data_IF_304378648098
#
_entry.id   IF_304378648098
#
_cell.length_a   1.000
_cell.length_b   1.000
_cell.length_c   1.000
_cell.angle_alpha   90.00
_cell.angle_beta   90.00
_cell.angle_gamma   90.00
#
_symmetry.space_group_name_H-M   'P 1'
#
loop_
_entity.id
_entity.type
_entity.pdbx_description
1 polymer ?
#
# COMPACT_ATOMS: atom_id res chain seq x y z
N UNK A 1 11.34 -2.61 20.01
CA UNK A 1 11.04 -3.90 18.33
C UNK A 1 12.44 -3.52 18.26
N UNK A 2 12.69 -4.64 17.36
CA UNK A 2 14.01 -4.99 16.57
C UNK A 2 13.52 -4.31 14.97
N UNK A 3 14.81 -3.79 14.35
CA UNK A 3 14.65 -3.35 12.59
C UNK A 3 15.05 -4.72 12.26
N UNK A 4 14.68 -4.30 11.05
CA UNK A 4 14.09 -4.97 9.77
C UNK A 4 15.16 -4.77 8.81
N UNK A 5 16.36 -5.18 8.40
CA UNK A 5 17.08 -5.21 7.22
C UNK A 5 16.62 -5.90 5.93
N UNK A 6 17.02 -5.61 4.87
CA UNK A 6 16.95 -5.91 3.49
C UNK A 6 17.16 -7.33 3.51
N UNK A 7 16.64 -8.02 3.09
CA UNK A 7 17.36 -9.64 3.02
C UNK A 7 18.36 -9.36 1.56
N UNK A 8 17.79 -8.87 0.38
CA UNK A 8 19.26 -8.23 -0.90
C UNK A 8 20.12 -7.83 -0.49
N UNK A 9 19.90 -6.86 1.03
CA UNK A 9 21.00 -5.97 1.29
C UNK A 9 20.78 -6.17 2.70
N UNK A 10 21.54 -6.97 3.57
CA UNK A 10 21.74 -7.56 4.45
C UNK A 10 22.39 -6.09 5.55
N UNK A 11 23.31 -5.50 4.95
CA UNK A 11 23.82 -4.26 5.68
C UNK A 11 22.74 -3.41 6.15
N UNK A 12 21.74 -3.09 5.13
CA UNK A 12 21.33 -1.81 4.98
C UNK A 12 19.61 -2.01 5.49
N UNK A 13 19.03 -1.04 6.87
CA UNK A 13 17.78 -1.02 7.60
C UNK A 13 16.73 -0.83 6.50
N UNK A 14 15.75 -1.29 6.64
CA UNK A 14 14.77 -1.13 5.62
C UNK A 14 14.26 0.06 6.81
N UNK A 15 13.38 -0.40 8.15
CA UNK A 15 13.02 0.32 9.05
C UNK A 15 13.42 -0.39 10.18
N UNK A 16 13.15 0.73 11.49
CA UNK A 16 13.04 0.78 12.91
C UNK A 16 11.56 0.22 13.44
N UNK A 17 10.79 0.33 12.59
CA UNK A 17 9.37 1.02 13.12
C UNK A 17 8.88 1.73 12.32
N UNK A 18 7.52 2.95 12.16
CA UNK A 18 7.45 3.59 11.76
C UNK A 18 6.86 4.80 12.23
N UNK A 19 6.69 6.22 11.59
CA UNK A 19 6.17 6.98 12.48
C UNK A 19 5.05 7.31 12.19
N UNK A 20 4.01 7.68 12.93
CA UNK A 20 2.77 8.51 12.25
C UNK A 20 2.74 10.15 11.86
N UNK A 21 2.08 10.14 10.84
CA UNK A 21 2.00 11.13 9.99
C UNK A 21 0.60 11.88 9.98
N UNK A 22 -0.12 12.44 10.17
CA UNK A 22 -1.38 12.80 10.25
C UNK A 22 -2.46 12.21 11.03
N UNK A 23 -1.82 10.92 11.90
CA UNK A 23 -2.74 10.27 12.89
C UNK A 23 -2.50 8.35 11.92
N UNK A 24 -2.49 8.77 10.55
CA UNK A 24 -3.08 7.71 9.66
C UNK A 24 -2.34 7.47 8.48
N UNK A 25 -1.49 8.09 8.15
CA UNK A 25 -0.42 7.86 7.07
C UNK A 25 0.57 7.71 7.91
N UNK A 26 1.87 7.07 7.67
CA UNK A 26 3.38 6.46 7.91
C UNK A 26 4.21 6.54 7.19
N UNK A 27 5.29 6.20 7.77
CA UNK A 27 6.73 6.56 6.91
C UNK A 27 7.56 6.06 7.47
N UNK A 28 8.53 4.86 6.92
CA UNK A 28 9.90 4.09 8.18
C UNK A 28 10.51 5.17 8.95
N UNK A 29 11.11 4.68 10.15
CA UNK A 29 12.36 5.36 10.82
C UNK A 29 12.96 4.51 10.67
N UNK A 30 14.67 5.44 10.55
CA UNK A 30 15.86 4.99 10.35
C UNK A 30 15.80 3.78 9.00
N UNK A 31 15.19 4.53 7.52
CA UNK A 31 14.93 4.21 6.29
C UNK A 31 16.30 4.12 5.43
N UNK A 32 16.92 3.19 5.36
CA UNK A 32 17.89 2.87 4.15
C UNK A 32 19.82 3.59 5.02
N UNK A 33 19.56 3.49 6.64
CA UNK A 33 20.95 3.72 6.97
C UNK A 33 21.74 2.21 6.72
N UNK A 34 22.67 2.47 6.61
CA UNK A 34 23.85 1.15 6.43
C UNK A 34 24.21 1.14 7.82
N UNK A 35 24.07 -0.19 8.17
CA UNK A 35 24.72 -0.89 9.62
C UNK A 35 26.11 -0.98 9.47
N UNK A 36 27.13 -0.70 8.51
CA UNK A 36 28.43 -1.02 8.51
C UNK A 36 28.83 0.25 9.16
N UNK A 37 28.57 1.00 8.75
CA UNK A 37 28.78 2.75 8.96
C UNK A 37 28.88 3.21 10.42
N UNK A 38 29.45 3.52 11.10
CA UNK A 38 29.44 3.91 12.77
C UNK A 38 28.33 5.30 12.93
N UNK A 39 28.59 6.60 12.01
CA UNK A 39 27.72 7.01 11.85
C UNK A 39 26.11 6.54 11.62
N UNK A 40 26.01 6.01 10.70
CA UNK A 40 24.49 5.55 11.05
C UNK A 40 24.04 5.06 12.11
N UNK A 41 25.20 4.02 12.82
CA UNK A 41 24.87 3.42 14.39
C UNK A 41 24.55 4.38 15.37
N UNK A 42 25.10 5.67 15.36
CA UNK A 42 25.05 6.53 15.84
C UNK A 42 23.62 7.40 15.59
N UNK A 43 23.23 7.50 14.14
CA UNK A 43 22.14 8.02 13.76
C UNK A 43 21.02 6.78 13.97
N UNK A 44 20.94 5.78 14.52
CA UNK A 44 20.17 4.95 14.76
C UNK A 44 19.82 4.99 16.34
N UNK A 45 21.14 5.16 16.88
CA UNK A 45 20.77 5.23 18.25
C UNK A 45 19.87 6.67 18.94
N UNK A 46 19.83 7.70 18.26
CA UNK A 46 19.20 8.56 18.65
C UNK A 46 17.60 8.47 18.56
N UNK A 47 17.03 7.88 19.35
CA UNK A 47 15.85 7.70 19.56
C UNK A 47 14.71 8.64 19.12
N UNK A 48 13.69 8.41 18.27
CA UNK A 48 12.68 8.92 18.09
C UNK A 48 11.20 8.31 18.63
N UNK A 49 10.02 9.13 18.60
CA UNK A 49 8.70 8.42 19.16
C UNK A 49 8.04 7.73 17.66
N UNK A 50 8.17 6.50 17.59
CA UNK A 50 7.03 5.38 16.28
C UNK A 50 6.14 5.67 17.24
N UNK A 51 5.25 5.22 15.83
CA UNK A 51 3.71 4.71 16.40
C UNK A 51 3.51 3.43 16.21
N UNK A 52 4.40 2.62 15.51
CA UNK A 52 4.37 0.84 15.72
C UNK A 52 5.62 0.78 15.70
N UNK A 53 5.87 -0.56 15.82
CA UNK A 53 6.78 -1.80 15.64
C UNK A 53 6.38 -2.88 14.73
N UNK A 54 6.63 -3.15 13.44
CA UNK A 54 6.05 -4.31 12.72
C UNK A 54 6.70 -5.50 13.47
N UNK A 55 5.50 -6.69 13.00
CA UNK A 55 5.97 -7.84 13.86
C UNK A 55 6.54 -9.00 12.66
N UNK A 56 7.88 -8.12 12.53
CA UNK A 56 9.24 -9.13 12.18
C UNK A 56 10.14 -9.27 13.15
N UNK A 57 9.89 -8.63 14.47
CA UNK A 57 10.66 -8.46 15.15
C UNK A 57 9.98 -7.62 16.44
N UNK A 58 9.20 -7.91 16.75
CA UNK A 58 8.17 -6.97 18.28
C UNK A 58 7.88 -7.41 19.37
N UNK A 59 8.46 -7.23 20.40
CA UNK A 59 8.03 -8.03 22.16
C UNK A 59 7.30 -6.99 22.91
N UNK A 60 6.48 -7.46 23.38
CA UNK A 60 5.13 -6.70 24.34
C UNK A 60 4.81 -7.56 25.44
N UNK A 61 4.61 -6.95 26.13
CA UNK A 61 4.03 -7.43 27.47
C UNK A 61 2.53 -7.67 27.32
N UNK A 62 1.83 -8.82 27.23
CA UNK A 62 1.14 -9.77 27.11
C UNK A 62 -0.28 -9.18 27.95
N UNK A 63 0.46 -9.00 29.45
CA UNK A 63 -0.31 -8.56 30.45
C UNK A 63 -0.75 -6.80 29.89
N UNK A 64 0.01 -5.99 29.45
CA UNK A 64 -0.33 -5.08 29.19
C UNK A 64 -1.08 -4.40 27.90
N UNK A 65 -1.19 -5.48 27.07
CA UNK A 65 -2.13 -5.11 25.83
C UNK A 65 -4.01 -4.73 26.71
N UNK A 66 -4.67 -3.94 25.96
CA UNK A 66 -6.12 -3.88 26.01
C UNK A 66 -6.89 -4.34 25.02
N UNK A 67 -5.98 -4.45 23.93
CA UNK A 67 -7.05 -4.91 22.93
C UNK A 67 -6.08 -5.78 21.80
N UNK A 68 -7.04 -6.85 21.55
CA UNK A 68 -6.37 -7.83 20.33
C UNK A 68 -6.20 -7.48 18.99
N UNK A 69 -5.82 -7.53 18.27
CA UNK A 69 -5.49 -7.28 16.58
C UNK A 69 -6.72 -7.17 15.85
N UNK A 70 -6.40 -6.26 15.11
CA UNK A 70 -8.05 -6.33 14.52
C UNK A 70 -7.42 -6.78 13.54
N UNK A 71 -9.52 -7.51 12.61
CA UNK A 71 -9.25 -8.88 11.95
C UNK A 71 -8.98 -8.07 10.24
N UNK A 72 -8.03 -7.76 10.00
CA UNK A 72 -7.11 -7.50 8.92
C UNK A 72 -6.62 -8.86 7.73
N UNK A 73 -6.85 -9.58 8.74
CA UNK A 73 -5.60 -10.87 8.00
C UNK A 73 -4.18 -10.67 7.97
N UNK A 74 -3.86 -9.70 6.76
CA UNK A 74 -2.73 -9.47 6.63
C UNK A 74 -3.00 -7.64 6.28
N UNK A 75 -1.21 -7.29 6.40
CA UNK A 75 -1.05 -5.80 6.05
C UNK A 75 -2.18 -5.06 7.23
N UNK A 76 -1.36 -4.35 8.13
CA UNK A 76 -2.20 -2.74 8.93
C UNK A 76 -2.44 -3.83 10.43
N UNK A 77 -2.19 -5.07 10.28
CA UNK A 77 -2.82 -5.50 11.79
C UNK A 77 -1.48 -4.71 12.90
N UNK A 78 -0.77 -5.23 12.30
CA UNK A 78 0.68 -4.39 13.63
C UNK A 78 0.66 -2.63 13.85
N UNK A 79 0.34 -1.83 12.55
CA UNK A 79 -0.26 -0.31 12.28
C UNK A 79 -1.14 -0.02 13.58
N UNK A 80 -2.38 -0.71 13.09
CA UNK A 80 -3.71 -0.41 14.34
C UNK A 80 -3.10 -0.91 15.54
N UNK A 81 -3.23 -2.13 16.01
CA UNK A 81 -2.29 -2.63 17.45
C UNK A 81 -1.52 -1.05 18.11
N UNK A 82 -0.34 -0.79 16.94
CA UNK A 82 0.36 0.01 17.66
C UNK A 82 -0.26 1.47 17.99
N UNK A 83 -1.02 1.50 16.88
CA UNK A 83 -2.33 3.15 17.35
C UNK A 83 -2.89 2.97 18.22
N UNK A 84 -3.41 1.67 18.70
CA UNK A 84 -4.59 1.41 20.15
C UNK A 84 -3.71 1.85 21.09
N UNK A 85 -2.67 0.86 21.21
CA UNK A 85 -1.62 1.57 22.52
C UNK A 85 -0.50 2.34 22.41
N UNK A 86 -1.22 3.41 21.78
CA UNK A 86 0.03 4.34 21.59
C UNK A 86 -0.17 5.29 22.90
N UNK A 87 0.05 4.77 24.18
CA UNK A 87 -0.10 5.37 25.42
C UNK A 87 1.43 4.21 25.75
N UNK A 88 1.50 3.20 25.03
CA UNK A 88 2.77 2.58 25.12
C UNK A 88 3.87 2.92 24.57
N UNK A 89 5.25 3.06 25.22
CA UNK A 89 6.62 3.54 24.91
C UNK A 89 6.98 2.46 23.71
N UNK A 90 7.46 2.48 22.30
CA UNK A 90 7.99 1.59 21.52
C UNK A 90 9.53 2.17 21.83
N UNK A 91 10.60 1.46 21.86
CA UNK A 91 11.91 1.34 22.17
C UNK A 91 12.12 1.01 20.89
N UNK A 92 13.37 1.45 20.01
CA UNK A 92 14.01 0.26 18.99
C UNK A 92 15.51 0.60 19.15
N UNK A 93 16.06 -1.28 19.50
CA UNK A 93 17.30 -1.48 19.63
C UNK A 93 18.16 -2.03 18.98
N UNK A 94 19.86 -1.58 18.81
CA UNK A 94 20.22 -1.51 17.75
C UNK A 94 20.57 -3.00 18.27
N UNK A 95 21.29 -3.10 17.44
CA UNK A 95 21.76 -5.32 17.39
C UNK A 95 20.71 -5.85 17.10
N UNK A 96 19.60 -5.03 17.46
CA UNK A 96 18.20 -6.54 17.38
C UNK A 96 17.44 -5.98 16.04
N UNK A 97 17.69 -7.09 15.02
CA UNK A 97 16.91 -6.99 13.85
C UNK A 97 16.75 -8.57 13.08
N UNK A 98 16.31 -8.31 11.98
CA UNK A 98 15.30 -9.74 11.22
C UNK A 98 15.65 -9.45 9.62
N UNK A 99 16.21 -10.22 9.06
CA UNK A 99 15.92 -9.48 7.53
C UNK A 99 14.73 -10.26 6.77
N UNK A 100 14.22 -9.17 5.97
CA UNK A 100 13.21 -9.69 5.17
C UNK A 100 13.64 -9.17 3.91
N UNK A 101 12.52 -9.87 2.85
CA UNK A 101 11.96 -9.71 1.87
C UNK A 101 11.51 -8.12 1.77
N UNK A 102 11.92 -7.44 0.74
CA UNK A 102 11.24 -5.84 0.94
C UNK A 102 9.92 -6.23 -0.14
N UNK A 103 9.39 -4.85 0.84
CA UNK A 103 7.61 -5.00 0.47
C UNK A 103 7.63 -4.01 -1.23
N UNK A 104 8.49 -3.36 -1.75
CA UNK A 104 8.24 -2.89 -2.45
C UNK A 104 8.43 -4.27 -3.75
N UNK A 105 8.77 -5.29 -3.60
CA UNK A 105 8.73 -6.54 -4.55
C UNK A 105 7.52 -7.37 -4.87
N UNK A 106 6.39 -6.65 -3.32
CA UNK A 106 5.32 -7.31 -3.51
C UNK A 106 3.94 -6.62 -3.71
N UNK A 107 4.56 -5.73 -5.11
CA UNK A 107 3.29 -4.62 -5.22
C UNK A 107 2.34 -5.64 -6.52
N UNK A 108 1.16 -5.69 -6.33
CA UNK A 108 0.20 -6.22 -6.74
C UNK A 108 -1.51 -6.10 -6.62
N UNK A 109 -2.58 -6.08 -7.84
CA UNK A 109 -3.62 -5.69 -7.49
C UNK A 109 -4.42 -5.79 -6.29
N UNK A 110 -4.09 -7.40 -5.57
CA UNK A 110 -4.29 -7.70 -4.36
C UNK A 110 -3.89 -6.51 -2.91
N UNK A 111 -2.55 -6.67 -3.08
CA UNK A 111 -1.42 -6.13 -2.37
C UNK A 111 -2.07 -4.29 -2.16
N UNK A 112 -2.24 -3.67 -3.55
CA UNK A 112 -3.01 -2.39 -3.39
C UNK A 112 -4.12 -2.24 -2.49
N UNK A 113 -5.32 -3.63 -2.54
CA UNK A 113 -6.81 -3.18 -1.81
C UNK A 113 -6.18 -3.47 -0.46
N UNK A 114 -5.54 -4.29 0.08
CA UNK A 114 -4.40 -4.54 1.08
C UNK A 114 -3.83 -3.45 1.99
N UNK A 115 -3.32 -2.49 1.15
CA UNK A 115 -2.48 -1.46 1.63
C UNK A 115 -3.20 -0.24 1.52
N UNK A 116 -4.41 -0.09 0.96
CA UNK A 116 -5.50 1.51 1.56
C UNK A 116 -6.24 0.83 2.62
N UNK A 117 -6.59 -0.23 2.61
CA UNK A 117 -7.01 -0.55 4.27
C UNK A 117 -6.19 -0.19 5.31
N UNK A 118 -4.74 -0.45 5.09
CA UNK A 118 -4.18 0.53 6.25
C UNK A 118 -4.02 1.72 6.77
N UNK A 119 -4.70 2.90 6.05
CA UNK A 119 -4.85 4.11 5.67
C UNK A 119 -6.09 4.55 6.13
N UNK A 120 -7.13 3.52 5.60
CA UNK A 120 -8.62 4.02 5.58
C UNK A 120 -9.12 4.01 6.87
N UNK A 121 -8.82 2.77 8.04
CA UNK A 121 -9.17 2.27 8.33
C UNK A 121 -8.77 2.81 10.01
N UNK A 122 -7.21 3.38 10.27
CA UNK A 122 -6.92 4.19 11.10
C UNK A 122 -7.58 5.59 10.71
N UNK A 123 -7.83 6.14 9.55
CA UNK A 123 -8.49 7.31 8.98
C UNK A 123 -9.59 7.10 10.07
N UNK A 124 -10.53 6.13 10.13
CA UNK A 124 -12.02 6.41 10.59
C UNK A 124 -11.90 6.35 11.96
N UNK A 125 -10.74 5.88 12.73
CA UNK A 125 -10.21 5.35 14.08
C UNK A 125 -9.93 7.15 14.45
N UNK A 126 -8.92 7.79 13.93
CA UNK A 126 -8.51 9.22 13.88
C UNK A 126 -9.08 10.21 14.72
N UNK A 127 -8.63 10.66 15.67
CA UNK A 127 -9.35 12.10 16.29
C UNK A 127 -9.50 13.33 15.68
N UNK A 128 -8.73 13.23 14.10
CA UNK A 128 -8.31 14.27 13.50
C UNK A 128 -9.62 15.02 13.00
N UNK A 129 -9.93 16.75 12.80
CA UNK A 129 -11.18 17.41 12.38
C UNK A 129 -11.32 17.61 10.79
N UNK A 130 -10.27 17.00 9.73
CA UNK A 130 -10.31 17.13 8.66
C UNK A 130 -9.46 15.48 8.25
N UNK A 131 -9.62 14.39 8.89
CA UNK A 131 -9.41 13.09 8.21
C UNK A 131 -10.38 12.43 7.12
N UNK A 132 -11.43 12.92 7.01
CA UNK A 132 -12.10 12.68 5.59
C UNK A 132 -11.55 13.20 4.68
N UNK A 133 -11.35 14.56 4.60
CA UNK A 133 -10.89 15.01 3.74
C UNK A 133 -9.41 14.60 2.98
N UNK A 134 -8.63 14.70 4.19
CA UNK A 134 -7.26 14.42 3.79
C UNK A 134 -7.10 12.72 3.00
N UNK A 135 -7.66 11.79 3.78
CA UNK A 135 -8.26 10.27 3.25
C UNK A 135 -8.50 10.67 1.76
N UNK A 136 -9.70 11.54 1.44
CA UNK A 136 -10.68 11.60 0.16
C UNK A 136 -9.00 11.91 -0.79
N UNK A 137 -8.36 12.69 -0.58
CA UNK A 137 -7.39 13.68 -0.87
C UNK A 137 -6.51 12.82 -1.14
N UNK A 138 -5.96 12.04 -0.37
CA UNK A 138 -4.48 10.73 -0.05
C UNK A 138 -4.99 9.87 -1.50
N UNK A 139 -6.17 9.44 -1.12
CA UNK A 139 -6.96 8.39 -2.22
C UNK A 139 -7.20 8.96 -3.70
N UNK A 140 -7.47 9.69 -4.20
CA UNK A 140 -7.83 10.15 -5.15
C UNK A 140 -6.34 10.37 -5.98
N UNK A 141 -5.39 11.05 -5.19
CA UNK A 141 -4.15 11.33 -5.60
C UNK A 141 -3.59 10.00 -6.21
N UNK A 142 -3.36 8.96 -5.28
CA UNK A 142 -3.03 7.37 -4.89
C UNK A 142 -4.19 7.16 -6.51
N UNK A 143 -5.13 6.94 -6.73
CA UNK A 143 -5.93 6.29 -8.09
C UNK A 143 -5.26 7.15 -9.03
N UNK A 144 -5.37 8.44 -8.94
CA UNK A 144 -4.31 9.51 -10.61
C UNK A 144 -3.21 8.79 -10.87
N UNK A 145 -2.27 8.56 -9.47
CA UNK A 145 -0.82 8.43 -9.67
C UNK A 145 -0.58 7.01 -10.29
N UNK A 146 -1.50 5.67 -10.08
CA UNK A 146 -1.53 4.24 -10.44
C UNK A 146 -2.49 4.21 -11.77
N UNK A 147 -3.30 5.37 -12.41
CA UNK A 147 -4.02 5.07 -13.30
C UNK A 147 -2.37 5.85 -14.72
N UNK A 148 -2.22 7.04 -14.15
CA UNK A 148 -0.87 7.66 -14.89
C UNK A 148 -0.02 6.73 -15.20
N UNK A 149 0.36 5.43 -14.79
CA UNK A 149 1.54 4.74 -14.67
C UNK A 149 0.48 3.29 -15.49
N UNK A 150 -0.50 3.62 -15.50
CA UNK A 150 -1.24 2.44 -16.62
C UNK A 150 -1.56 0.95 -15.81
N UNK A 151 -1.99 1.43 -14.55
CA UNK A 151 -1.81 0.75 -13.41
C UNK A 151 -3.57 0.67 -13.10
N UNK A 152 -4.38 0.19 -14.07
CA UNK A 152 -6.16 0.71 -13.88
C UNK A 152 -6.36 -0.54 -13.15
N UNK A 153 -5.76 -1.94 -13.36
CA UNK A 153 -6.69 -2.88 -12.16
C UNK A 153 -6.44 -2.50 -10.51
N UNK A 154 -4.84 -2.24 -10.44
CA UNK A 154 -4.51 -1.84 -9.64
C UNK A 154 -5.09 -0.54 -8.66
N UNK A 155 -6.09 0.29 -9.48
CA UNK A 155 -6.48 1.68 -8.94
C UNK A 155 -7.94 1.17 -8.93
N UNK A 156 -8.60 0.09 -9.37
CA UNK A 156 -9.87 -0.68 -9.08
C UNK A 156 -9.91 -1.42 -8.00
N UNK A 157 -8.80 -1.71 -7.25
CA UNK A 157 -8.85 -2.52 -6.13
C UNK A 157 -8.58 -1.49 -4.94
N UNK A 158 -7.85 -0.34 -4.64
CA UNK A 158 -7.96 0.89 -4.21
C UNK A 158 -9.45 1.24 -3.83
N UNK A 159 -10.40 1.61 -5.46
CA UNK A 159 -11.38 2.19 -5.06
C UNK A 159 -12.62 0.63 -4.24
N UNK A 160 -12.20 -0.21 -4.64
CA UNK A 160 -13.14 -1.33 -3.91
C UNK A 160 -12.54 -1.71 -2.44
N UNK A 161 -10.83 -1.48 -1.89
CA UNK A 161 -10.85 -0.96 -0.69
C UNK A 161 -11.26 -0.35 0.22
N UNK A 162 -11.82 1.28 -0.29
CA UNK A 162 -12.10 2.43 0.47
C UNK A 162 -13.82 2.06 0.68
N UNK A 163 -14.22 1.59 -0.46
CA UNK A 163 -15.59 1.12 -0.15
C UNK A 163 -16.05 0.60 0.99
N UNK A 164 -15.11 -0.84 0.80
CA UNK A 164 -15.25 -1.83 1.98
C UNK A 164 -14.79 -1.42 3.63
N UNK A 165 -14.06 -0.56 3.69
CA UNK A 165 -13.38 0.23 4.89
C UNK A 165 -14.68 0.88 5.63
N UNK A 166 -15.55 1.54 4.69
CA UNK A 166 -16.68 1.98 5.05
C UNK A 166 -17.71 1.22 5.34
N UNK A 167 -18.06 -0.48 5.04
CA UNK A 167 -19.18 -0.92 4.57
C UNK A 167 -19.44 -1.54 6.42
N UNK A 168 -18.88 -1.00 7.46
CA UNK A 168 -19.80 -1.47 8.84
C UNK A 168 -18.85 -2.55 9.42
N UNK A 169 -19.50 -2.92 10.35
CA UNK A 169 -19.03 -4.55 10.94
C UNK A 169 -19.01 -5.45 10.51
N UNK A 170 -20.21 -5.98 9.76
CA UNK A 170 -20.29 -7.15 9.29
C UNK A 170 -19.25 -7.32 8.28
N UNK A 171 -18.77 -6.68 7.59
CA UNK A 171 -17.87 -6.57 6.28
C UNK A 171 -16.65 -7.23 7.00
N UNK A 172 -16.07 -6.82 7.79
CA UNK A 172 -14.70 -7.22 8.63
C UNK A 172 -15.04 -8.71 9.56
N UNK A 173 -16.06 -8.71 9.82
CA UNK A 173 -16.46 -10.25 10.68
C UNK A 173 -16.74 -11.37 9.38
N UNK A 174 -17.10 -11.02 8.43
CA UNK A 174 -17.19 -11.87 7.30
C UNK A 174 -16.40 -12.01 6.53
N UNK A 175 -15.28 -11.72 6.73
CA UNK A 175 -14.13 -11.30 5.25
C UNK A 175 -12.43 -11.22 6.52
N UNK A 176 -12.35 -11.95 7.15
CA UNK A 176 -11.53 -12.21 8.19
C UNK A 176 -10.55 -12.95 7.90
N UNK A 177 -10.91 -14.31 6.36
CA UNK A 177 -9.89 -14.54 6.24
C UNK A 177 -9.51 -14.58 4.83
N UNK A 178 -10.32 -13.36 3.80
CA UNK A 178 -9.67 -12.72 2.84
C UNK A 178 -10.54 -13.79 1.62
N UNK A 179 -11.32 -14.65 1.77
CA UNK A 179 -11.80 -15.59 0.70
C UNK A 179 -12.28 -15.11 -0.36
N UNK A 180 -13.24 -14.34 0.11
CA UNK A 180 -14.43 -13.21 -1.04
C UNK A 180 -13.47 -12.30 -1.20
N UNK A 181 -12.65 -11.53 -0.91
CA UNK A 181 -12.06 -10.20 -1.24
C UNK A 181 -11.26 -10.72 -2.01
N UNK A 182 -10.32 -12.39 -2.02
CA UNK A 182 -9.44 -12.81 -3.22
C UNK A 182 -10.12 -12.71 -4.44
N UNK A 183 -11.43 -13.73 -4.67
CA UNK A 183 -12.45 -13.89 -5.38
C UNK A 183 -12.84 -12.85 -6.39
N UNK A 184 -12.81 -11.69 -5.66
CA UNK A 184 -13.42 -10.33 -6.33
C UNK A 184 -11.97 -9.53 -6.98
N UNK A 185 -10.95 -9.91 -6.33
CA UNK A 185 -9.53 -9.17 -6.50
C UNK A 185 -9.68 -9.72 -8.04
N UNK A 186 -9.65 -11.17 -7.97
CA UNK A 186 -9.03 -11.98 -9.09
C UNK A 186 -9.64 -11.87 -10.45
N UNK A 187 -11.06 -11.59 -10.15
CA UNK A 187 -12.25 -11.44 -11.02
C UNK A 187 -12.06 -9.94 -12.15
N UNK A 188 -11.29 -8.93 -11.07
CA UNK A 188 -11.05 -7.39 -12.59
C UNK A 188 -9.61 -7.82 -12.21
N UNK A 189 -9.07 -8.87 -12.10
CA UNK A 189 -7.05 -8.91 -12.45
C UNK A 189 -7.31 -9.43 -13.69
N UNK A 190 -6.54 -8.87 -14.87
CA UNK A 190 -6.48 -9.56 -16.42
C UNK A 190 -5.04 -9.30 -16.93
N UNK A 191 -5.07 -8.07 -16.23
CA UNK A 191 -3.89 -7.51 -17.69
C UNK A 191 -2.44 -7.12 -16.50
N UNK A 192 -2.66 -7.02 -15.19
CA UNK A 192 -1.94 -6.89 -14.39
C UNK A 192 -0.98 -8.05 -13.35
N UNK A 193 -0.58 -8.75 -14.25
CA UNK A 193 0.22 -10.56 -14.05
C UNK A 193 1.65 -10.49 -14.50
N UNK A 194 2.63 -10.94 -14.12
CA UNK A 194 3.67 -10.75 -14.45
C UNK A 194 3.30 -12.59 -14.95
N UNK A 195 3.27 -12.35 -16.47
CA UNK A 195 2.91 -13.66 -17.59
C UNK A 195 3.51 -13.91 -19.14
N UNK A 196 4.43 -12.48 -18.81
CA UNK A 196 5.33 -12.33 -19.93
C UNK A 196 6.59 -12.93 -20.20
N UNK A 197 7.20 -13.78 -20.64
CA UNK A 197 8.34 -13.87 -20.65
C UNK A 197 9.52 -12.58 -21.42
N UNK A 198 10.64 -13.06 -20.45
CA UNK A 198 12.02 -11.85 -21.12
C UNK A 198 12.07 -11.39 -22.39
N UNK A 199 12.02 -12.66 -23.18
CA UNK A 199 12.90 -12.96 -24.84
C UNK A 199 12.71 -12.11 -25.44
N UNK A 200 11.54 -11.56 -25.81
CA UNK A 200 11.13 -9.92 -26.91
C UNK A 200 11.76 -8.87 -26.53
N UNK A 201 12.77 -8.59 -25.23
CA UNK A 201 13.27 -7.40 -24.89
C UNK A 201 14.73 -7.32 -25.63
N UNK A 202 15.34 -8.08 -26.02
CA UNK A 202 16.73 -8.19 -25.86
C UNK A 202 16.94 -7.48 -27.74
N UNK A 203 15.99 -6.96 -28.41
CA UNK A 203 16.86 -6.64 -29.63
C UNK A 203 16.80 -5.28 -29.90
N UNK A 204 16.89 -4.44 -28.57
CA UNK A 204 17.20 -3.01 -28.99
C UNK A 204 15.74 -2.48 -28.86
N UNK A 205 14.69 -2.86 -28.96
CA UNK A 205 13.26 -2.40 -29.71
C UNK A 205 12.81 -1.38 -27.74
N UNK A 206 13.74 -1.58 -26.93
CA UNK A 206 12.69 -0.37 -26.05
C UNK A 206 13.68 0.25 -25.49
N UNK A 207 12.93 1.33 -24.68
CA UNK A 207 13.88 2.43 -23.79
C UNK A 207 14.43 1.76 -22.74
N UNK A 208 14.83 2.54 -22.11
CA UNK A 208 14.82 2.28 -20.45
C UNK A 208 15.22 3.83 -20.09
N UNK A 209 15.13 3.90 -18.36
CA UNK A 209 15.35 4.95 -17.01
C UNK A 209 16.13 5.85 -17.23
N UNK A 210 16.03 6.83 -17.48
CA UNK A 210 17.35 7.59 -17.45
C UNK A 210 17.29 8.22 -16.27
N UNK A 211 18.97 8.01 -15.50
CA UNK A 211 18.56 8.29 -14.00
C UNK A 211 18.55 10.04 -13.67
N UNK A 212 18.37 10.55 -14.76
CA UNK A 212 18.02 12.26 -14.79
C UNK A 212 16.63 12.44 -13.91
N UNK A 213 17.03 13.75 -13.16
CA UNK A 213 15.58 14.76 -12.92
C UNK A 213 14.46 14.86 -13.54
N UNK A 214 13.95 15.07 -13.41
CA UNK A 214 12.70 15.67 -14.65
C UNK A 214 12.43 17.37 -14.74
N UNK A 215 12.79 17.73 -16.41
CA UNK A 215 12.41 19.29 -16.20
C UNK A 215 11.41 19.69 -15.73
N UNK A 216 11.10 20.89 -14.86
CA UNK A 216 9.78 21.36 -14.58
C UNK A 216 8.41 21.03 -15.48
N UNK A 217 8.66 21.86 -16.57
CA UNK A 217 8.57 22.01 -17.94
C UNK A 217 7.72 20.16 -18.21
N UNK A 218 8.43 19.79 -18.30
CA UNK A 218 8.01 18.48 -18.53
C UNK A 218 6.88 17.79 -17.40
N UNK A 219 6.90 17.77 -16.36
CA UNK A 219 6.02 17.89 -15.20
C UNK A 219 4.88 18.11 -15.49
N UNK A 220 5.23 19.48 -15.69
CA UNK A 220 4.29 21.01 -16.23
C UNK A 220 2.85 20.06 -16.99
N UNK A 221 3.44 19.71 -18.53
CA UNK A 221 2.59 19.00 -19.66
C UNK A 221 2.44 17.96 -19.39
N UNK A 222 3.10 16.91 -18.59
CA UNK A 222 2.86 15.85 -18.08
C UNK A 222 1.25 16.07 -16.83
N UNK A 223 1.26 16.95 -16.10
CA UNK A 223 0.12 17.13 -15.46
C UNK A 223 -1.08 17.94 -16.02
N UNK A 224 -0.64 18.46 -17.39
CA UNK A 224 -1.91 19.32 -17.54
C UNK A 224 -2.55 18.45 -18.88
N UNK A 225 -1.69 17.05 -19.17
CA UNK A 225 -2.36 16.40 -19.86
C UNK A 225 -2.41 15.04 -19.16
N UNK A 226 -3.05 15.52 -18.28
CA UNK A 226 -3.32 13.91 -17.53
C UNK A 226 -2.25 12.63 -18.11
N UNK A 227 -0.92 12.82 -17.91
CA UNK A 227 -0.20 11.95 -18.13
C UNK A 227 -0.15 11.49 -19.56
N UNK A 228 -0.70 12.36 -20.52
CA UNK A 228 -0.58 11.95 -21.89
C UNK A 228 -2.04 11.31 -22.21
N UNK A 229 -3.01 10.79 -21.55
CA UNK A 229 -4.37 10.47 -21.49
C UNK A 229 -5.39 11.68 -22.26
N UNK A 230 -4.98 12.46 -22.07
CA UNK A 230 -5.43 13.70 -22.98
C UNK A 230 -4.88 13.83 -24.43
N UNK A 231 -3.82 13.40 -24.65
CA UNK A 231 -3.02 13.65 -25.83
C UNK A 231 -3.79 12.89 -26.72
N UNK A 232 -3.94 13.39 -28.48
CA UNK A 232 -4.45 12.76 -29.66
C UNK A 232 -3.75 11.33 -29.59
N UNK A 233 -3.81 10.10 -30.01
CA UNK A 233 -3.53 8.94 -30.27
C UNK A 233 -1.85 8.80 -31.02
N UNK A 234 -2.02 9.80 -32.07
CA UNK A 234 -1.21 10.05 -32.57
C UNK A 234 0.49 10.54 -32.49
N UNK A 235 0.40 11.59 -31.07
CA UNK A 235 1.65 11.84 -30.50
C UNK A 235 1.86 10.78 -29.22
N UNK A 236 1.38 9.59 -28.89
CA UNK A 236 1.76 8.44 -27.95
C UNK A 236 2.81 7.42 -28.91
N UNK A 237 3.40 7.41 -28.06
CA UNK A 237 5.29 6.94 -28.38
C UNK A 237 4.64 5.22 -28.47
N UNK A 238 4.85 4.86 -29.38
CA UNK A 238 5.31 3.42 -29.93
C UNK A 238 5.65 2.41 -29.54
N UNK A 239 7.31 2.82 -29.22
CA UNK A 239 8.42 2.46 -28.42
C UNK A 239 8.17 2.24 -26.96
N UNK A 240 8.34 0.67 -26.70
CA UNK A 240 7.81 0.73 -25.34
C UNK A 240 9.28 1.20 -24.15
N UNK A 241 9.01 1.21 -23.36
CA UNK A 241 10.08 1.45 -22.32
C UNK A 241 9.62 0.46 -21.28
N UNK A 242 10.86 -0.14 -20.34
CA UNK A 242 10.68 -0.97 -19.44
C UNK A 242 11.37 -0.51 -17.93
N UNK A 243 10.77 -0.14 -17.48
CA UNK A 243 10.96 -0.12 -15.50
C UNK A 243 10.96 -1.16 -14.47
N UNK A 244 11.83 -0.86 -13.62
CA UNK A 244 11.86 -1.98 -12.65
C UNK A 244 10.60 -2.18 -11.99
N UNK A 245 9.67 -3.05 -11.88
CA UNK A 245 8.82 -3.49 -11.48
C UNK A 245 8.72 -2.65 -9.43
N UNK A 246 9.54 -2.41 -8.72
CA UNK A 246 9.51 -2.14 -7.71
C UNK A 246 8.54 -0.50 -7.45
N UNK A 247 9.34 0.00 -8.94
CA UNK A 247 8.60 1.23 -8.72
C UNK A 247 7.10 1.23 -9.10
N UNK A 248 6.47 1.67 -7.71
CA UNK A 248 4.92 1.95 -7.31
C UNK A 248 4.08 3.10 -8.49
N UNK A 249 4.75 4.46 -8.96
CA UNK A 249 4.16 5.16 -9.25
C UNK A 249 5.45 5.86 -10.40
N UNK A 250 5.92 4.78 -11.74
CA UNK A 250 6.66 5.05 -12.58
C UNK A 250 6.42 6.78 -13.26
N UNK A 251 5.39 7.00 -13.11
CA UNK A 251 4.34 7.93 -13.82
C UNK A 251 5.05 9.37 -15.06
N UNK A 252 6.75 9.51 -14.67
CA UNK A 252 7.79 10.01 -15.64
C UNK A 252 8.08 9.62 -16.93
N UNK A 253 8.12 8.12 -16.31
CA UNK A 253 8.59 6.73 -17.55
C UNK A 253 7.07 6.57 -18.33
N UNK A 254 5.90 6.66 -17.60
CA UNK A 254 4.74 6.14 -18.28
C UNK A 254 4.56 7.55 -19.24
N UNK A 255 4.95 8.69 -19.35
CA UNK A 255 4.84 9.75 -20.04
C UNK A 255 4.02 9.71 -21.89
N UNK A 256 2.90 9.32 -22.23
CA UNK A 256 2.85 9.56 -23.81
C UNK A 256 3.49 7.94 -24.12
N UNK A 257 3.62 7.13 -23.50
CA UNK A 257 3.98 5.50 -23.93
C UNK A 257 2.35 4.77 -24.06
N UNK A 258 2.73 4.01 -25.02
CA UNK A 258 1.76 2.96 -25.17
C UNK A 258 1.87 1.93 -24.10
N UNK A 259 2.85 0.98 -24.58
CA UNK A 259 3.58 0.07 -23.71
C UNK A 259 4.31 0.52 -23.10
N UNK A 260 4.20 -0.33 -21.89
CA UNK A 260 4.95 0.05 -20.95
C UNK A 260 5.27 -1.50 -19.91
N UNK A 261 6.41 -2.09 -20.04
CA UNK A 261 6.80 -3.23 -19.77
C UNK A 261 7.74 -2.99 -18.07
N UNK A 262 7.48 -3.60 -16.91
CA UNK A 262 7.78 -3.92 -15.04
C UNK A 262 8.34 -5.06 -15.67
N UNK A 263 9.65 -5.03 -15.56
CA UNK A 263 10.43 -6.12 -15.27
C UNK A 263 10.82 -6.50 -13.59
N UNK A 264 10.19 -8.11 -13.83
CA UNK A 264 11.00 -8.26 -12.51
C UNK A 264 12.09 -8.92 -12.80
N UNK A 265 13.15 -8.76 -12.24
CA UNK A 265 14.78 -9.16 -12.38
C UNK A 265 14.65 -10.30 -11.57
N UNK A 266 14.15 -11.22 -10.62
CA UNK A 266 13.75 -12.41 -10.11
C UNK A 266 14.19 -13.44 -10.55
N UNK A 267 13.01 -13.11 -11.32
CA UNK A 267 12.73 -14.38 -12.34
C UNK A 267 12.47 -13.89 -13.78
N UNK A 268 12.72 -12.83 -13.92
CA UNK A 268 13.04 -12.59 -15.45
C UNK A 268 11.44 -12.18 -16.15
N UNK A 269 10.84 -12.10 -15.36
CA UNK A 269 9.60 -12.39 -15.91
C UNK A 269 8.90 -10.88 -16.09
N UNK A 270 8.15 -10.18 -17.10
CA UNK A 270 7.49 -8.88 -17.45
C UNK A 270 5.99 -8.74 -16.83
N UNK A 271 5.52 -7.57 -16.47
CA UNK A 271 4.10 -7.42 -16.43
C UNK A 271 4.19 -6.09 -17.92
N UNK A 272 3.52 -6.71 -18.59
CA UNK A 272 3.03 -5.61 -19.65
C UNK A 272 1.86 -4.74 -19.34
N UNK A 273 1.55 -3.49 -19.37
CA UNK A 273 0.70 -2.47 -19.37
C UNK A 273 0.13 -1.53 -20.60
N UNK A 274 -0.59 -1.27 -21.22
CA UNK A 274 -0.96 -0.85 -22.28
C UNK A 274 -1.74 0.64 -21.77
N UNK A 275 -1.61 1.14 -22.59
CA UNK A 275 -2.73 3.00 -22.31
C UNK A 275 -3.78 2.92 -23.03
N UNK A 276 -4.40 2.97 -22.22
CA UNK A 276 -6.31 3.41 -22.82
C UNK A 276 -6.66 4.11 -22.05
N UNK A 277 -7.25 5.58 -23.12
CA UNK A 277 -7.86 6.37 -22.31
C UNK A 277 -9.57 6.21 -21.49
N UNK A 278 -9.82 5.32 -22.53
CA UNK A 278 -10.99 4.51 -21.76
C UNK A 278 -11.16 3.58 -20.34
N UNK A 279 -10.04 3.55 -20.16
CA UNK A 279 -10.08 2.49 -19.01
C UNK A 279 -9.73 3.61 -17.74
N UNK A 280 -8.75 4.93 -18.11
CA UNK A 280 -8.50 5.74 -17.60
C UNK A 280 -9.20 6.64 -16.92
N UNK A 281 -10.03 6.88 -17.88
CA UNK A 281 -11.26 7.51 -17.54
C UNK A 281 -12.35 7.03 -16.70
N UNK A 282 -12.76 5.55 -17.31
CA UNK A 282 -13.92 4.82 -16.29
C UNK A 282 -13.44 4.70 -14.47
N UNK A 283 -11.77 4.65 -14.84
CA UNK A 283 -11.39 4.51 -13.27
C UNK A 283 -11.81 5.97 -12.32
N UNK A 284 -11.05 6.61 -13.19
CA UNK A 284 -10.63 8.58 -12.23
C UNK A 284 -12.09 8.83 -11.97
N UNK A 285 -13.29 8.65 -13.27
CA UNK A 285 -14.51 8.98 -12.60
C UNK A 285 -15.38 7.81 -11.29
N UNK A 286 -15.19 6.96 -11.62
CA UNK A 286 -15.48 5.99 -10.35
C UNK A 286 -14.83 6.35 -9.23
N UNK A 287 -13.63 6.88 -9.37
CA UNK A 287 -12.57 7.09 -8.03
C UNK A 287 -12.68 7.93 -7.37
N UNK A 288 -13.08 9.38 -8.20
CA UNK A 288 -14.07 10.99 -7.94
C UNK A 288 -15.70 10.69 -7.42
N UNK A 289 -16.05 9.65 -7.73
CA UNK A 289 -17.22 9.50 -7.23
C UNK A 289 -17.22 9.01 -6.00
N UNK A 290 -16.35 7.41 -6.10
CA UNK A 290 -16.01 6.92 -4.53
C UNK A 290 -15.65 8.05 -3.58
N UNK A 291 -14.39 8.91 -3.64
CA UNK A 291 -14.03 9.78 -2.78
C UNK A 291 -14.84 10.37 -2.23
N UNK A 292 -15.78 11.08 -3.25
CA UNK A 292 -17.75 12.21 -2.76
C UNK A 292 -18.43 11.33 -2.32
N UNK A 293 -18.71 10.43 -2.29
CA UNK A 293 -19.55 9.15 -1.65
C UNK A 293 -19.00 8.97 -0.30
N UNK A 294 -17.53 8.83 -0.44
CA UNK A 294 -16.92 8.26 1.02
C UNK A 294 -16.88 9.21 2.01
N UNK A 295 -16.43 10.75 1.53
CA UNK A 295 -16.59 11.85 2.04
C UNK A 295 -17.84 12.04 3.09
N UNK A 296 -18.58 12.03 2.38
CA UNK A 296 -20.16 11.97 2.96
C UNK A 296 -20.79 11.14 4.10
N UNK A 297 -20.17 9.81 4.06
CA UNK A 297 -20.57 8.41 4.24
C UNK A 297 -19.78 8.06 5.51
N UNK A 298 -18.09 9.01 5.55
CA UNK A 298 -17.04 9.14 6.50
C UNK A 298 -17.44 9.52 7.98
N UNK A 299 -18.68 10.40 8.45
CA UNK A 299 -18.46 10.88 9.54
C UNK A 299 -19.57 9.10 10.47
N UNK A 300 -20.81 8.81 9.29
CA UNK A 300 -21.45 7.79 9.82
C UNK A 300 -20.57 6.47 10.12
N UNK A 301 -19.91 6.28 9.17
CA UNK A 301 -18.64 4.80 9.25
C UNK A 301 -18.18 4.84 10.24
N UNK A 302 -17.58 6.07 10.83
CA UNK A 302 -16.99 6.51 11.62
C UNK A 302 -17.29 5.87 13.46
N UNK A 303 -18.49 6.63 13.28
CA UNK A 303 -19.34 6.07 14.94
C UNK A 303 -19.27 4.82 14.66
N UNK A 304 -19.63 3.65 13.39
CA UNK A 304 -20.00 2.64 13.91
C UNK A 304 -18.43 1.70 13.76
N UNK A 305 -17.61 2.30 13.40
CA UNK A 305 -16.03 1.42 13.54
C UNK A 305 -15.98 2.11 15.13
N UNK A 306 -16.45 3.37 15.69
CA UNK A 306 -15.71 3.19 17.07
C UNK A 306 -16.84 2.50 17.65
N UNK A 307 -17.95 2.02 17.39
CA UNK A 307 -18.90 1.48 18.42
C UNK A 307 -18.40 0.15 18.14
N UNK A 308 -17.82 -0.12 16.92
CA UNK A 308 -17.48 -1.89 16.79
C UNK A 308 -16.23 -2.22 17.20
N UNK A 309 -15.54 -1.60 16.80
CA UNK A 309 -13.58 -1.86 17.79
C UNK A 309 -13.68 -2.17 18.39
N UNK A 310 -14.48 -2.14 20.00
CA UNK A 310 -14.46 -2.81 21.08
C UNK A 310 -14.88 -4.65 20.88
N UNK A 311 -15.64 -4.83 20.32
CA UNK A 311 -15.95 -6.07 19.49
C UNK A 311 -14.99 -6.99 18.89
N UNK A 312 -14.69 -5.90 17.63
CA UNK A 312 -13.66 -6.99 17.04
C UNK A 312 -12.05 -6.85 17.30
N UNK A 313 -11.91 -6.26 18.45
CA UNK A 313 -10.18 -6.64 18.58
C UNK A 313 -10.65 -7.19 20.76
N UNK A 314 -11.47 -7.62 20.36
CA UNK A 314 -11.68 -8.55 21.93
C UNK A 314 -11.52 -9.74 21.81
N UNK A 315 -11.47 -10.53 23.03
CA UNK A 315 -10.73 -12.49 23.45
C UNK A 315 -11.60 -12.45 22.42
N UNK A 316 -12.99 -12.05 22.78
CA UNK A 316 -14.49 -12.99 22.76
C UNK A 316 -14.44 -13.39 21.17
N UNK A 317 -14.28 -12.21 20.21
CA UNK A 317 -14.45 -11.88 19.24
C UNK A 317 -13.28 -13.59 18.15
N UNK A 318 -12.38 -13.07 18.46
CA UNK A 318 -11.36 -14.18 18.17
C UNK A 318 -11.45 -15.34 18.50
N UNK A 319 -11.88 -15.92 19.75
CA UNK A 319 -12.24 -16.86 20.74
C UNK A 319 -13.54 -17.46 19.40
N UNK A 320 -14.89 -16.48 19.13
CA UNK A 320 -15.95 -17.17 18.06
C UNK A 320 -15.01 -17.39 16.72
N UNK A 321 -14.43 -16.95 16.11
CA UNK A 321 -13.86 -17.23 14.78
C UNK A 321 -13.03 -18.20 14.58
N UNK A 322 -11.74 -18.64 15.74
CA UNK A 322 -11.17 -19.77 15.98
C UNK A 322 -11.97 -20.55 16.12
N UNK A 323 -13.03 -21.29 16.93
CA UNK A 323 -13.52 -22.20 17.74
C UNK A 323 -15.05 -22.54 16.78
N UNK A 324 -15.41 -21.91 15.61
CA UNK A 324 -16.79 -21.72 15.09
C UNK A 324 -15.87 -23.07 13.50
N UNK A 325 -14.65 -22.79 13.73
CA UNK A 325 -13.98 -23.62 12.59
C UNK A 325 -13.70 -25.45 13.21
N UNK A 326 -14.27 -25.44 14.74
CA UNK A 326 -13.98 -27.00 15.31
C UNK A 326 -15.57 -27.82 15.67
N UNK A 327 -16.52 -26.86 15.07
CA UNK A 327 -17.80 -27.33 14.98
C UNK A 327 -18.04 -27.86 13.44
N UNK A 328 -18.02 -27.35 12.67
CA UNK A 328 -18.07 -27.67 11.34
C UNK A 328 -16.86 -29.12 10.87
N UNK A 329 -16.78 -29.49 11.89
CA UNK A 329 -15.49 -30.99 11.52
C UNK A 329 -15.75 -31.90 12.43
N UNK A 330 -16.92 -31.95 12.82
CA UNK A 330 -17.83 -33.03 13.18
C UNK A 330 -18.69 -34.06 12.71
#
# INVERSE_FOLDING_TARGET
>A
TGCMLFEDNPAIIHESGAIWHRDFLHYPDKHYLDAREIDSLDTFDNERKIGYGGWWFFAFNINAIEYYSFPFFVRGDDLLFGYMHKKHNIVTLNGVASWQMDFERKISVLNSYLNFRTVAVPALISKRKFAALLLSVFFVREVFLASFSCRYELARAMIMSYNDCLSGREFWEDNVDLLEIRKRINAITHNEKFNVEGIDIVNGCVDYPCSGKEKAIYKFFRCITLNGHLIPAFFLIKKPIVVDYRHYHPTKFSFRRITIYHLNIENGKLLKLTHSKMEFFKVIINGLFTAVKNFYRFKSAKKEMKNSLPYLTSKLFWYKKFNKKYEDKY
#
